data_IF_920548533132
#
_entry.id   IF_920548533132
#
_cell.length_a   1.000
_cell.length_b   1.000
_cell.length_c   1.000
_cell.angle_alpha   90.00
_cell.angle_beta   90.00
_cell.angle_gamma   90.00
#
_symmetry.space_group_name_H-M   'P 1'
#
loop_
_entity.id
_entity.type
_entity.pdbx_description
1 polymer ?
#
# COMPACT_ATOMS: atom_id res chain seq x y z
N UNK A 1 0.39 4.29 2.36
CA UNK A 1 -0.84 5.12 2.78
C UNK A 1 -1.42 3.93 3.90
N UNK A 2 -1.95 2.74 3.72
CA UNK A 2 -2.38 2.11 4.35
C UNK A 2 -1.36 1.19 4.94
N UNK A 3 0.27 0.97 4.42
CA UNK A 3 1.32 0.20 5.49
C UNK A 3 1.35 1.35 6.75
N UNK A 4 1.09 2.91 6.61
CA UNK A 4 1.72 4.12 7.07
C UNK A 4 0.96 3.92 8.21
N UNK A 5 -0.42 3.80 8.17
CA UNK A 5 -1.86 3.78 9.22
C UNK A 5 -1.67 2.69 9.93
N UNK A 6 -1.37 1.10 9.51
CA UNK A 6 -1.63 -0.11 9.84
C UNK A 6 -0.38 -0.58 10.57
N UNK A 7 1.03 0.51 10.73
CA UNK A 7 2.27 0.44 11.52
C UNK A 7 1.83 1.80 12.62
N UNK A 8 0.91 2.32 12.90
CA UNK A 8 0.30 3.52 13.61
C UNK A 8 -1.47 2.66 14.02
N UNK A 9 -1.77 1.89 14.15
CA UNK A 9 -3.23 1.20 14.51
C UNK A 9 -3.92 1.90 15.98
N UNK A 10 -3.35 2.67 16.85
CA UNK A 10 -3.77 3.08 18.12
C UNK A 10 -3.82 4.65 17.26
N UNK A 11 -3.69 5.38 16.36
CA UNK A 11 -3.61 6.55 16.25
C UNK A 11 -4.09 7.29 15.01
N UNK A 12 -4.80 8.02 15.03
CA UNK A 12 -5.66 8.65 13.98
C UNK A 12 -4.74 10.25 13.45
N UNK A 13 -4.62 9.94 12.03
CA UNK A 13 -4.01 11.21 11.47
C UNK A 13 -4.45 12.09 10.46
N UNK A 14 -4.87 13.37 10.54
CA UNK A 14 -5.29 14.10 9.45
C UNK A 14 -4.64 13.70 8.34
N UNK A 15 -5.16 14.65 6.97
CA UNK A 15 -4.64 14.27 5.55
C UNK A 15 -3.57 14.65 5.33
N UNK A 16 -3.43 16.07 5.89
CA UNK A 16 -2.10 16.73 5.76
C UNK A 16 -0.80 16.09 6.79
N UNK A 17 -1.08 15.64 7.73
CA UNK A 17 -0.16 14.48 8.41
C UNK A 17 -0.02 13.22 7.68
N UNK A 18 -0.48 12.52 7.05
CA UNK A 18 -0.43 11.60 6.20
C UNK A 18 0.08 11.89 5.02
N UNK A 19 -0.26 13.11 4.22
CA UNK A 19 0.58 13.21 3.17
C UNK A 19 2.15 13.66 3.33
N UNK A 20 2.74 14.70 4.49
CA UNK A 20 4.26 14.26 5.02
C UNK A 20 4.67 13.05 5.11
N UNK A 21 3.67 11.70 5.44
CA UNK A 21 4.38 10.73 5.68
C UNK A 21 4.20 9.52 4.28
N UNK A 22 3.89 9.99 3.14
CA UNK A 22 2.96 8.96 2.11
C UNK A 22 3.81 9.84 0.80
N UNK A 23 4.57 9.04 -0.31
CA UNK A 23 4.75 9.81 -1.38
C UNK A 23 3.69 9.22 -2.35
N UNK A 24 2.42 10.18 -2.67
CA UNK A 24 1.75 10.27 -3.11
C UNK A 24 1.12 11.62 -3.47
N UNK A 25 0.49 11.84 -4.55
CA UNK A 25 0.34 13.66 -4.89
C UNK A 25 -1.11 13.58 -4.15
N UNK A 26 -0.96 15.14 -4.18
CA UNK A 26 -1.77 15.77 -2.54
C UNK A 26 -3.64 15.69 -3.20
N UNK A 27 -3.18 15.75 -4.55
CA UNK A 27 -4.67 15.42 -5.22
C UNK A 27 -5.80 14.28 -5.55
N UNK A 28 -4.86 13.15 -4.92
CA UNK A 28 -4.81 11.35 -4.65
C UNK A 28 -5.19 11.19 -3.64
N UNK A 29 -4.81 11.76 -2.54
CA UNK A 29 -4.98 11.08 -1.04
C UNK A 29 -6.82 11.42 -0.47
N UNK A 30 -7.00 12.28 -0.87
CA UNK A 30 -8.52 11.98 -0.36
C UNK A 30 -9.63 11.09 -1.24
N UNK A 31 -9.21 10.93 -2.43
CA UNK A 31 -9.90 9.67 -3.17
C UNK A 31 -9.48 8.61 -2.94
N UNK A 32 -8.04 8.44 -2.40
CA UNK A 32 -7.65 6.96 -2.02
C UNK A 32 -8.02 6.74 -0.68
N UNK A 33 -7.99 8.02 0.89
CA UNK A 33 -8.42 7.47 1.37
C UNK A 33 -10.45 7.19 1.66
N UNK A 34 -10.97 7.64 0.61
CA UNK A 34 -12.50 7.09 0.55
C UNK A 34 -12.93 6.06 0.32
N UNK A 35 -11.57 5.51 -0.90
CA UNK A 35 -11.96 4.03 -1.52
C UNK A 35 -11.03 2.92 -0.21
N UNK A 36 -10.34 3.40 0.28
CA UNK A 36 -9.70 2.71 1.73
C UNK A 36 -10.90 2.49 2.43
N UNK A 37 -12.06 3.75 3.05
CA UNK A 37 -12.41 3.49 3.99
C UNK A 37 -13.85 2.84 3.41
N UNK A 38 -14.33 2.65 1.76
CA UNK A 38 -14.88 1.62 1.45
C UNK A 38 -15.20 0.28 1.17
N UNK A 39 -13.64 0.08 1.36
CA UNK A 39 -13.37 -1.41 1.50
C UNK A 39 -13.30 -1.74 2.85
N UNK A 40 -13.35 -0.97 3.88
CA UNK A 40 -13.46 -1.28 5.48
C UNK A 40 -11.80 -1.16 5.86
N UNK A 41 -10.90 -0.27 5.12
CA UNK A 41 -9.71 -0.43 5.42
C UNK A 41 -8.93 0.20 6.49
N UNK A 42 -9.42 1.54 6.80
CA UNK A 42 -9.52 2.96 7.35
C UNK A 42 -10.69 3.11 8.04
N UNK A 43 -10.83 3.69 8.98
CA UNK A 43 -12.17 4.36 9.93
C UNK A 43 -11.57 5.99 9.38
N UNK A 44 -13.13 6.91 9.43
CA UNK A 44 -13.07 7.96 9.53
C UNK A 44 -13.38 8.94 10.12
N UNK A 45 -13.16 9.13 11.58
CA UNK A 45 -13.74 10.24 12.16
C UNK A 45 -13.07 11.41 12.15
N UNK A 46 -14.07 12.31 11.73
CA UNK A 46 -13.49 13.42 11.18
C UNK A 46 -12.83 14.76 12.27
N UNK A 47 -11.75 14.71 11.93
CA UNK A 47 -10.65 14.92 10.88
C UNK A 47 -9.84 13.71 10.45
N UNK A 48 -9.76 13.23 11.48
CA UNK A 48 -8.88 11.80 11.53
C UNK A 48 -9.35 10.42 10.94
N UNK A 49 -8.47 9.98 10.47
CA UNK A 49 -8.37 8.58 9.34
C UNK A 49 -7.29 7.71 10.60
N UNK A 50 -7.56 6.49 10.56
CA UNK A 50 -7.04 5.28 10.80
C UNK A 50 -7.06 3.96 10.64
N UNK A 51 -5.74 3.26 10.63
CA UNK A 51 -6.76 1.83 10.34
C UNK A 51 -7.96 1.65 10.92
N UNK A 52 -8.55 0.21 10.10
CA UNK A 52 -8.94 -0.57 10.85
C UNK A 52 -8.88 -1.70 11.85
N UNK A 53 -9.83 -2.32 12.66
CA UNK A 53 -9.19 -3.07 13.63
C UNK A 53 -9.59 -4.70 12.53
N UNK A 54 -10.04 -4.77 11.62
CA UNK A 54 -10.64 -5.93 10.81
C UNK A 54 -9.28 -6.72 10.42
N UNK A 55 -9.49 -7.96 10.69
CA UNK A 55 -8.51 -9.13 10.58
C UNK A 55 -8.09 -8.98 8.93
N UNK A 56 -8.40 -8.17 7.96
CA UNK A 56 -7.90 -8.34 6.51
C UNK A 56 -6.72 -7.37 6.74
N UNK A 57 -6.83 -6.28 7.50
CA UNK A 57 -5.85 -5.64 8.05
C UNK A 57 -4.36 -6.14 7.67
N UNK A 58 -4.58 -7.22 8.61
CA UNK A 58 -3.16 -8.12 9.18
C UNK A 58 -2.81 -8.60 8.07
N UNK A 59 -3.46 -9.12 7.17
CA UNK A 59 -3.17 -10.17 5.60
C UNK A 59 -2.67 -8.80 5.00
N UNK A 60 -2.95 -7.94 4.78
CA UNK A 60 -2.93 -6.99 3.50
C UNK A 60 -1.41 -5.90 4.04
N UNK A 61 -1.24 -5.90 5.65
CA UNK A 61 -0.07 -5.40 6.30
C UNK A 61 1.30 -6.28 5.87
N UNK A 62 1.00 -7.68 6.47
CA UNK A 62 1.62 -8.78 6.40
C UNK A 62 2.25 -8.71 4.09
N UNK A 63 1.39 -8.82 3.53
CA UNK A 63 1.80 -8.55 2.40
C UNK A 63 2.13 -7.63 1.41
N UNK A 64 1.91 -6.15 2.03
CA UNK A 64 3.03 -5.10 1.70
C UNK A 64 4.80 -5.29 2.72
N UNK A 65 4.38 -5.79 4.12
CA UNK A 65 5.85 -5.72 4.17
C UNK A 65 6.36 -6.55 3.79
N UNK A 66 6.04 -7.92 3.11
CA UNK A 66 7.06 -8.76 2.54
C UNK A 66 7.00 -8.16 1.04
N UNK A 67 6.75 -7.03 0.67
CA UNK A 67 7.05 -6.47 -0.66
C UNK A 67 7.94 -5.61 -0.35
N UNK A 68 7.78 -4.56 0.87
CA UNK A 68 8.79 -4.08 1.03
C UNK A 68 10.30 -4.12 1.81
N UNK A 69 9.90 -5.74 2.09
CA UNK A 69 11.19 -6.36 2.14
C UNK A 69 11.95 -6.92 1.32
N UNK A 70 11.09 -7.30 -0.24
CA UNK A 70 11.59 -8.06 -1.12
C UNK A 70 12.77 -6.95 -2.02
N UNK A 71 12.01 -5.51 -1.74
CA UNK A 71 12.39 -4.55 -2.50
C UNK A 71 13.44 -4.28 -1.88
N UNK A 72 13.74 -4.23 -0.49
CA UNK A 72 14.79 -4.13 0.24
C UNK A 72 16.08 -4.81 -0.44
N UNK A 73 15.45 -6.24 -0.07
CA UNK A 73 16.31 -7.24 -0.29
C UNK A 73 17.12 -7.41 -1.92
N UNK A 74 16.35 -7.16 -2.75
CA UNK A 74 16.36 -6.87 -3.98
C UNK A 74 16.98 -5.62 -4.95
N UNK A 75 16.70 -4.51 -4.29
CA UNK A 75 16.80 -3.07 -4.60
C UNK A 75 18.15 -3.03 -5.64
N UNK A 76 18.66 -3.70 -5.67
CA UNK A 76 20.34 -3.80 -6.41
C UNK A 76 20.51 -4.79 -7.78
N UNK A 77 19.55 -5.90 -7.77
CA UNK A 77 19.15 -6.74 -8.67
C UNK A 77 18.60 -6.00 -10.17
N UNK A 78 19.73 -6.00 -11.11
CA UNK A 78 19.48 -5.46 -12.41
C UNK A 78 18.68 -6.67 -12.90
N UNK A 79 17.38 -6.77 -13.02
CA UNK A 79 16.16 -7.21 -13.65
C UNK A 79 16.39 -7.05 -15.31
N UNK A 80 18.07 -6.04 -16.17
CA UNK A 80 17.78 -6.33 -17.66
C UNK A 80 18.10 -7.39 -18.18
N UNK A 81 16.92 -7.87 -18.80
CA UNK A 81 17.20 -8.82 -20.34
C UNK A 81 16.01 -10.11 -19.50
N UNK A 82 15.35 -10.15 -18.46
CA UNK A 82 14.00 -11.16 -18.49
C UNK A 82 13.49 -11.26 -19.71
N UNK A 83 12.95 -10.24 -20.63
CA UNK A 83 12.33 -10.11 -21.65
C UNK A 83 12.72 -10.72 -22.63
N UNK A 84 13.74 -11.34 -22.82
CA UNK A 84 14.78 -11.97 -23.85
C UNK A 84 14.13 -13.60 -23.47
N UNK A 85 13.75 -13.97 -22.51
CA UNK A 85 13.24 -15.17 -21.89
C UNK A 85 11.70 -15.90 -22.17
N UNK A 86 11.29 -14.67 -22.17
CA UNK A 86 9.60 -14.40 -22.23
C UNK A 86 9.24 -15.47 -23.36
N UNK A 87 8.53 -16.99 -23.46
CA UNK A 87 8.41 -17.84 -24.28
C UNK A 87 6.47 -17.33 -23.92
N UNK A 88 6.09 -17.21 -25.24
CA UNK A 88 5.10 -16.93 -24.70
C UNK A 88 3.73 -17.79 -25.58
N UNK A 89 3.25 -17.92 -23.88
CA UNK A 89 1.92 -19.25 -23.94
C UNK A 89 1.31 -20.03 -24.83
N UNK A 90 1.16 -18.37 -25.83
CA UNK A 90 -0.19 -18.56 -26.92
C UNK A 90 1.25 -19.09 -28.33
N UNK A 91 2.22 -19.51 -28.34
CA UNK A 91 2.71 -20.15 -29.64
C UNK A 91 2.19 -21.58 -29.33
N UNK A 92 2.20 -22.51 -28.52
CA UNK A 92 1.66 -23.98 -28.07
C UNK A 92 0.49 -24.44 -28.48
N UNK A 93 -0.31 -23.98 -29.66
CA UNK A 93 -1.64 -24.27 -30.19
C UNK A 93 -1.51 -25.13 -31.62
#
# INVERSE_FOLDING_TARGET
MLSFLAQHPDLGFKPAEIAESVDIPRGSLNPTLSRLEQQGLVEHEPPYWSASDDDRIEAVAATMYSMDAFEERYADDDFTGWEETDVDPRDHR
#
